data_IF_683760544494
#
_entry.id   IF_683760544494
#
_cell.length_a   1.000
_cell.length_b   1.000
_cell.length_c   1.000
_cell.angle_alpha   90.00
_cell.angle_beta   90.00
_cell.angle_gamma   90.00
#
_symmetry.space_group_name_H-M   'P 1'
#
loop_
_entity.id
_entity.type
_entity.pdbx_description
1 polymer ?
#
# COMPACT_ATOMS: atom_id res chain seq x y z
N UNK A 1 -19.85 12.24 -20.76
CA UNK A 1 -18.36 12.21 -20.08
C UNK A 1 -17.93 13.86 -19.60
N UNK A 2 -18.09 13.08 -18.11
CA UNK A 2 -17.93 14.62 -17.90
C UNK A 2 -16.61 14.79 -17.02
N UNK A 3 -15.68 15.65 -17.09
CA UNK A 3 -14.13 15.84 -16.88
C UNK A 3 -14.64 16.74 -15.85
N UNK A 4 -14.19 16.04 -14.44
CA UNK A 4 -13.64 16.89 -13.29
C UNK A 4 -12.83 17.75 -13.35
N UNK A 5 -12.67 18.81 -13.33
CA UNK A 5 -11.14 19.42 -13.42
C UNK A 5 -10.13 19.60 -12.11
N UNK A 6 -9.39 19.09 -11.60
CA UNK A 6 -8.71 19.12 -10.22
C UNK A 6 -8.39 20.38 -10.14
N UNK A 7 -8.47 21.42 -9.79
CA UNK A 7 -8.01 22.72 -9.38
C UNK A 7 -7.08 22.50 -7.91
N UNK A 8 -5.86 22.19 -8.08
CA UNK A 8 -4.77 22.24 -6.96
C UNK A 8 -5.49 23.64 -6.30
N UNK A 9 -5.13 23.47 -4.62
CA UNK A 9 -5.11 24.83 -3.68
C UNK A 9 -4.23 25.59 -3.67
N UNK A 10 -4.62 26.84 -3.79
CA UNK A 10 -3.27 28.16 -3.66
C UNK A 10 -2.20 27.59 -2.37
N UNK A 11 -1.47 27.29 -3.29
CA UNK A 11 0.25 27.43 -2.21
C UNK A 11 0.51 28.36 -0.93
N UNK A 12 -0.25 28.66 -0.34
CA UNK A 12 -0.21 29.02 0.82
C UNK A 12 0.65 28.67 1.65
N UNK A 13 2.26 29.42 1.69
CA UNK A 13 3.28 28.90 2.47
C UNK A 13 2.92 28.63 3.79
N UNK A 14 2.84 27.48 4.37
CA UNK A 14 2.23 27.06 5.24
C UNK A 14 3.52 27.27 6.28
N UNK A 15 3.43 28.46 7.02
CA UNK A 15 4.57 28.51 8.22
C UNK A 15 3.54 28.40 9.35
N UNK A 16 4.12 26.55 9.69
CA UNK A 16 3.40 26.14 10.83
C UNK A 16 4.13 26.73 12.27
N UNK A 17 3.26 27.52 12.36
CA UNK A 17 3.98 27.74 14.11
C UNK A 17 3.55 27.03 14.83
N UNK A 18 4.25 26.79 15.44
CA UNK A 18 3.95 25.63 16.61
C UNK A 18 2.35 25.61 17.32
N UNK A 19 1.77 26.76 17.59
CA UNK A 19 0.35 26.25 17.53
C UNK A 19 -0.84 25.46 16.98
N UNK A 20 -0.45 26.08 15.45
CA UNK A 20 -1.34 25.56 14.31
C UNK A 20 -0.95 23.85 14.56
N UNK A 21 0.41 23.74 14.58
CA UNK A 21 0.70 22.38 14.64
C UNK A 21 0.04 21.48 15.54
N UNK A 22 0.31 21.78 16.98
CA UNK A 22 -0.76 21.34 18.12
C UNK A 22 -1.57 21.39 17.86
N UNK A 23 -2.82 22.02 17.73
CA UNK A 23 -4.18 21.74 16.70
C UNK A 23 -4.36 20.63 15.88
N UNK A 24 -3.44 20.52 14.75
CA UNK A 24 -3.39 19.55 13.91
C UNK A 24 -3.13 18.05 14.71
N UNK A 25 -2.32 17.78 15.83
CA UNK A 25 -1.88 16.96 16.18
C UNK A 25 -2.52 16.42 17.17
N UNK A 26 -3.32 17.24 17.73
CA UNK A 26 -4.54 16.84 18.43
C UNK A 26 -6.03 16.20 17.41
N UNK A 27 -6.36 16.78 16.54
CA UNK A 27 -6.77 16.80 15.45
C UNK A 27 -6.66 15.42 15.03
N UNK A 28 -5.27 15.16 14.38
CA UNK A 28 -5.30 13.89 13.66
C UNK A 28 -3.81 13.55 14.32
N UNK A 29 -4.17 12.44 15.77
CA UNK A 29 -3.01 11.91 16.90
C UNK A 29 -2.16 10.65 15.66
N UNK A 30 -1.13 10.63 16.26
CA UNK A 30 -0.40 10.12 15.65
C UNK A 30 -0.44 8.44 15.28
N UNK A 31 -0.87 8.07 13.94
CA UNK A 31 -1.47 6.64 13.78
C UNK A 31 -0.49 5.51 14.10
N UNK A 32 -0.99 4.54 14.63
CA UNK A 32 -0.05 3.52 15.58
C UNK A 32 0.81 3.42 14.37
N UNK A 33 2.20 3.05 14.45
CA UNK A 33 2.37 2.11 13.37
C UNK A 33 2.18 0.68 13.61
N UNK A 34 1.84 0.30 12.10
CA UNK A 34 1.16 -1.10 12.08
C UNK A 34 2.61 -2.07 12.26
N UNK A 35 2.99 -2.56 13.65
CA UNK A 35 3.66 -3.75 13.55
C UNK A 35 4.08 -5.26 12.35
N UNK A 36 3.01 -5.09 12.08
CA UNK A 36 3.02 -6.53 10.86
C UNK A 36 1.99 -5.94 9.82
N UNK A 37 2.38 -6.12 8.67
CA UNK A 37 1.21 -5.98 7.59
C UNK A 37 0.43 -6.76 7.23
N UNK A 38 -0.89 -7.28 7.56
CA UNK A 38 -1.05 -9.09 7.26
C UNK A 38 -1.11 -9.09 6.01
N UNK A 39 -1.22 -8.34 5.28
CA UNK A 39 -1.32 -8.29 3.50
C UNK A 39 -0.05 -8.52 2.97
N UNK A 40 0.83 -7.94 3.51
CA UNK A 40 2.62 -8.47 3.27
C UNK A 40 2.82 -10.19 3.80
N UNK A 41 1.97 -10.30 4.89
CA UNK A 41 2.67 -11.75 4.73
C UNK A 41 1.81 -12.97 4.58
N UNK A 42 0.71 -11.88 3.68
CA UNK A 42 -0.48 -13.34 3.67
C UNK A 42 0.17 -13.81 2.27
N UNK A 43 -0.54 -15.15 2.13
CA UNK A 43 -0.69 -16.30 0.68
C UNK A 43 -1.19 -15.30 -0.65
N UNK A 44 -0.28 -15.49 -1.37
CA UNK A 44 -0.81 -14.82 -2.85
C UNK A 44 -2.06 -15.61 -3.17
N UNK A 45 -2.43 -16.60 -2.97
CA UNK A 45 -3.69 -17.45 -2.95
C UNK A 45 -4.61 -16.84 -2.21
N UNK A 46 -4.56 -16.15 -1.13
CA UNK A 46 -5.70 -15.32 -0.04
C UNK A 46 -5.25 -13.55 -1.13
N UNK A 47 -4.60 -13.15 -1.24
CA UNK A 47 -4.49 -11.91 -1.74
C UNK A 47 -5.69 -12.03 -3.38
N UNK A 48 -5.29 -13.19 -3.86
CA UNK A 48 -5.95 -13.28 -5.18
C UNK A 48 -7.78 -13.85 -5.24
N UNK A 49 -7.43 -14.26 -3.97
CA UNK A 49 -9.64 -14.53 -3.71
C UNK A 49 -9.95 -13.03 -3.15
N UNK A 50 -9.20 -12.34 -2.53
CA UNK A 50 -9.78 -11.05 -1.41
C UNK A 50 -10.14 -10.00 -3.01
N UNK A 51 -9.35 -10.29 -3.60
CA UNK A 51 -9.60 -9.57 -5.06
C UNK A 51 -10.87 -9.75 -5.92
N UNK A 52 -11.43 -11.03 -5.72
CA UNK A 52 -12.52 -11.41 -6.20
C UNK A 52 -13.14 -11.02 -5.46
N UNK A 53 -13.44 -10.68 -4.49
CA UNK A 53 -14.92 -10.63 -3.10
C UNK A 53 -14.85 -9.04 -3.36
N UNK A 54 -16.53 -8.33 -3.40
CA UNK A 54 -16.57 -7.05 -3.09
C UNK A 54 -15.99 -6.32 -1.63
N UNK A 55 -15.30 -5.42 -1.63
CA UNK A 55 -15.70 -4.36 -2.61
C UNK A 55 -14.54 -4.40 -3.91
N UNK A 56 -13.44 -4.95 -3.56
CA UNK A 56 -12.16 -4.89 -4.60
C UNK A 56 -12.44 -5.73 -5.96
N UNK A 57 -13.55 -6.36 -6.26
CA UNK A 57 -13.72 -7.12 -7.31
C UNK A 57 -14.70 -5.70 -8.40
N UNK A 58 -13.95 -5.75 -9.53
CA UNK A 58 -14.80 -4.74 -10.86
C UNK A 58 -15.84 -5.70 -11.15
N UNK A 59 -17.19 -4.54 -11.47
CA UNK A 59 -18.12 -4.67 -11.99
C UNK A 59 -18.32 -5.83 -13.59
N UNK A 60 -17.37 -4.99 -14.03
CA UNK A 60 -16.78 -5.57 -15.58
C UNK A 60 -15.77 -6.86 -15.52
N UNK A 61 -16.53 -8.11 -16.33
CA UNK A 61 -15.77 -9.19 -16.51
C UNK A 61 -14.18 -8.87 -17.00
N UNK A 62 -13.94 -8.28 -18.01
CA UNK A 62 -13.20 -7.66 -18.67
C UNK A 62 -12.05 -6.68 -17.61
N UNK A 63 -12.53 -6.06 -17.22
CA UNK A 63 -11.55 -5.01 -16.00
C UNK A 63 -11.58 -6.06 -14.83
N UNK A 64 -12.30 -6.99 -14.08
CA UNK A 64 -11.56 -7.66 -12.87
C UNK A 64 -10.58 -8.71 -13.77
N UNK A 65 -10.43 -9.32 -15.34
CA UNK A 65 -9.65 -10.08 -15.71
C UNK A 65 -8.26 -9.17 -15.89
N UNK A 66 -8.44 -8.32 -16.29
CA UNK A 66 -7.13 -7.14 -16.50
C UNK A 66 -6.25 -7.26 -15.08
N UNK A 67 -6.96 -6.65 -14.25
CA UNK A 67 -6.77 -6.61 -12.19
C UNK A 67 -5.90 -8.06 -12.11
N UNK A 68 -6.79 -8.80 -12.38
CA UNK A 68 -6.10 -10.53 -11.78
C UNK A 68 -4.85 -10.58 -12.07
N UNK A 69 -4.93 -10.21 -13.71
CA UNK A 69 -3.29 -10.52 -14.79
C UNK A 69 -2.52 -9.63 -13.74
N UNK A 70 -2.87 -8.47 -13.64
CA UNK A 70 -1.98 -7.50 -13.34
C UNK A 70 -1.45 -7.77 -11.55
N UNK A 71 -2.49 -7.89 -10.74
CA UNK A 71 -2.25 -8.38 -9.54
C UNK A 71 -1.33 -10.03 -8.84
N UNK A 72 -1.14 -10.77 -10.23
CA UNK A 72 -0.43 -12.00 -10.11
C UNK A 72 1.40 -11.61 -10.67
N UNK A 73 1.21 -10.35 -11.63
CA UNK A 73 2.43 -10.04 -11.97
C UNK A 73 3.25 -9.27 -10.57
N UNK A 74 2.41 -8.71 -10.15
CA UNK A 74 2.57 -7.10 -8.97
C UNK A 74 3.27 -8.67 -7.64
N UNK A 75 2.48 -9.59 -7.53
CA UNK A 75 2.70 -10.38 -6.42
C UNK A 75 4.10 -11.43 -6.83
N UNK A 76 4.17 -11.33 -7.96
CA UNK A 76 5.33 -12.74 -8.59
C UNK A 76 6.91 -11.65 -8.68
N UNK A 77 6.43 -10.70 -8.97
CA UNK A 77 7.62 -9.51 -8.77
C UNK A 77 8.26 -9.27 -7.41
N UNK A 78 6.91 -9.00 -6.40
CA UNK A 78 7.19 -8.91 -4.85
C UNK A 78 7.76 -10.33 -4.44
N UNK A 79 7.62 -11.54 -4.71
CA UNK A 79 8.14 -12.37 -4.26
C UNK A 79 9.25 -12.61 -4.86
N UNK A 80 10.46 -12.31 -5.89
CA UNK A 80 11.36 -12.28 -6.14
C UNK A 80 12.19 -11.48 -5.43
N UNK A 81 12.18 -10.40 -4.90
CA UNK A 81 12.97 -9.80 -3.73
C UNK A 81 12.49 -9.94 -2.29
N UNK A 82 11.07 -10.28 -2.01
CA UNK A 82 11.58 -11.11 -0.52
C UNK A 82 12.28 -12.55 -0.35
N UNK A 83 12.35 -12.95 -1.79
CA UNK A 83 13.36 -14.42 -1.25
C UNK A 83 14.67 -13.92 -1.72
N UNK A 84 15.36 -12.93 -1.74
CA UNK A 84 16.30 -12.44 -2.02
C UNK A 84 16.61 -11.22 -0.97
N UNK A 85 15.97 -10.75 -0.32
CA UNK A 85 15.89 -9.88 0.99
C UNK A 85 16.71 -11.47 2.07
N UNK A 86 15.72 -12.10 2.33
CA UNK A 86 15.53 -13.45 3.57
C UNK A 86 17.37 -13.82 2.98
N UNK A 87 17.96 -14.14 1.91
CA UNK A 87 19.31 -14.87 1.74
C UNK A 87 20.12 -13.77 1.86
N UNK A 88 20.05 -12.25 2.31
CA UNK A 88 21.09 -11.87 2.67
C UNK A 88 21.07 -11.45 3.75
N UNK A 89 20.13 -11.49 4.44
CA UNK A 89 20.45 -11.42 6.30
C UNK A 89 21.35 -13.03 6.84
N UNK A 90 20.51 -14.14 6.07
CA UNK A 90 21.18 -15.40 6.88
C UNK A 90 22.48 -15.85 6.77
N UNK A 91 23.41 -15.02 5.57
CA UNK A 91 24.77 -15.02 5.50
C UNK A 91 25.31 -13.95 6.63
N UNK A 92 24.91 -13.39 7.18
CA UNK A 92 25.52 -12.29 8.25
C UNK A 92 25.58 -13.15 9.71
N UNK A 93 24.61 -13.75 9.99
CA UNK A 93 24.37 -14.74 11.16
C UNK A 93 25.89 -16.39 11.24
N UNK A 94 26.23 -16.20 10.35
CA UNK A 94 27.12 -17.62 10.07
C UNK A 94 28.75 -17.28 9.68
N UNK A 95 28.73 -16.23 10.59
CA UNK A 95 30.16 -16.02 10.23
C UNK A 95 30.80 -14.74 11.92
N UNK A 96 30.15 -15.56 12.91
CA UNK A 96 30.58 -15.19 14.08
C UNK A 96 30.45 -16.46 15.02
#
# INVERSE_FOLDING_TARGET
MTTATLTAPPETTRKLAGAEAATLLQKFPPRRNPETWHMTEADTNYILDSLGRTPLRAEGKSAQFTRMVGARAILAWLSLFLIVGHYAERRVSRVV
#
